data_IF_890546876717
#
_entry.id   IF_890546876717
#
_cell.length_a   1.000
_cell.length_b   1.000
_cell.length_c   1.000
_cell.angle_alpha   90.00
_cell.angle_beta   90.00
_cell.angle_gamma   90.00
#
_symmetry.space_group_name_H-M   'P 1'
#
loop_
_entity.id
_entity.type
_entity.pdbx_description
1 polymer ?
#
# COMPACT_ATOMS: atom_id res chain seq x y z
N UNK A 1 8.54 26.83 10.95
CA UNK A 1 8.34 25.91 9.53
C UNK A 1 9.96 26.27 9.29
N UNK A 2 10.65 25.35 8.95
CA UNK A 2 11.70 25.63 8.43
C UNK A 2 11.78 26.51 6.84
N UNK A 3 11.91 27.41 6.55
CA UNK A 3 12.33 28.24 5.24
C UNK A 3 12.46 27.25 4.38
N UNK A 4 13.90 26.47 4.50
CA UNK A 4 14.62 25.61 3.17
C UNK A 4 13.64 24.57 2.86
N UNK A 5 12.82 23.49 3.32
CA UNK A 5 11.76 22.63 2.97
C UNK A 5 11.09 23.29 2.21
N UNK A 6 10.13 24.44 2.17
CA UNK A 6 9.31 25.50 1.28
C UNK A 6 10.70 25.78 0.04
N UNK A 7 11.36 26.34 0.59
CA UNK A 7 12.19 27.06 -0.48
C UNK A 7 12.76 26.02 -1.63
N UNK A 8 12.73 24.54 -1.43
CA UNK A 8 13.07 23.59 -2.10
C UNK A 8 12.16 22.93 -2.90
N UNK A 9 10.73 22.60 -2.44
CA UNK A 9 9.52 22.79 -3.05
C UNK A 9 9.24 23.90 -4.39
N UNK A 10 9.29 25.22 -3.78
CA UNK A 10 9.28 26.57 -4.68
C UNK A 10 10.16 26.37 -6.27
N UNK A 11 11.73 25.63 -5.49
CA UNK A 11 12.53 25.47 -6.45
C UNK A 11 12.42 24.50 -7.36
N UNK A 12 11.41 23.63 -6.84
CA UNK A 12 11.47 22.04 -7.83
C UNK A 12 10.42 22.30 -9.14
N UNK A 13 9.24 23.00 -8.19
CA UNK A 13 7.89 23.90 -9.23
C UNK A 13 8.21 25.03 -9.81
N UNK A 14 9.54 25.65 -9.85
CA UNK A 14 10.06 26.14 -10.69
C UNK A 14 10.16 25.91 -12.29
N UNK A 15 10.30 24.19 -12.24
CA UNK A 15 10.41 23.74 -13.47
C UNK A 15 9.34 23.18 -13.95
N UNK A 16 8.24 23.78 -13.91
CA UNK A 16 6.68 23.06 -13.84
C UNK A 16 6.38 23.12 -15.48
N UNK A 17 5.87 22.24 -16.06
CA UNK A 17 5.48 22.38 -17.18
C UNK A 17 4.59 21.34 -17.37
N UNK A 18 3.39 20.99 -18.44
CA UNK A 18 2.60 20.33 -19.13
C UNK A 18 3.02 18.67 -18.65
N UNK A 19 4.56 18.43 -19.72
CA UNK A 19 4.87 17.54 -19.70
C UNK A 19 5.31 16.71 -18.62
N UNK A 20 5.81 17.71 -17.76
CA UNK A 20 6.34 16.82 -16.21
C UNK A 20 5.40 16.97 -15.46
N UNK A 21 4.29 17.70 -15.50
CA UNK A 21 2.68 17.65 -14.65
C UNK A 21 2.40 15.98 -15.01
N UNK A 22 2.28 15.63 -16.27
CA UNK A 22 1.47 14.74 -16.60
C UNK A 22 2.85 13.37 -16.02
N UNK A 23 4.04 13.44 -16.25
CA UNK A 23 5.01 12.31 -15.92
C UNK A 23 5.30 12.37 -14.29
N UNK A 24 5.08 13.09 -13.72
CA UNK A 24 5.24 13.15 -12.53
C UNK A 24 4.17 12.65 -11.72
N UNK A 25 2.88 12.99 -12.69
CA UNK A 25 1.85 12.27 -12.08
C UNK A 25 1.52 10.63 -12.28
N UNK A 26 2.11 10.40 -13.52
CA UNK A 26 2.46 9.00 -13.71
C UNK A 26 3.15 8.31 -12.70
N UNK A 27 4.27 8.78 -12.27
CA UNK A 27 5.29 8.32 -11.74
C UNK A 27 4.77 7.81 -10.31
N UNK A 28 4.26 9.32 -9.91
CA UNK A 28 3.75 8.96 -8.33
C UNK A 28 2.64 7.78 -7.83
N UNK A 29 2.04 7.13 -8.73
CA UNK A 29 1.18 5.87 -8.75
C UNK A 29 1.94 5.02 -8.75
N UNK A 30 3.29 4.34 -8.87
CA UNK A 30 4.40 3.87 -8.10
C UNK A 30 4.88 3.74 -6.82
N UNK A 31 4.36 4.82 -6.18
CA UNK A 31 3.99 4.90 -4.77
C UNK A 31 2.97 4.47 -4.24
N UNK A 32 1.89 4.53 -5.02
CA UNK A 32 0.35 4.20 -4.57
C UNK A 32 0.03 2.88 -4.25
N UNK A 33 -0.86 2.84 -2.97
CA UNK A 33 -1.34 0.83 -2.06
C UNK A 33 -1.87 0.33 -3.26
N UNK A 34 -2.63 0.98 -4.50
CA UNK A 34 -3.14 -0.11 -5.49
C UNK A 34 -1.75 -0.41 -6.34
N UNK A 35 -0.89 -0.16 -6.42
CA UNK A 35 0.60 -0.72 -7.43
C UNK A 35 1.04 -1.71 -6.29
N UNK A 36 0.91 -1.62 -4.86
CA UNK A 36 1.21 -2.33 -4.36
C UNK A 36 0.69 -3.61 -4.10
N UNK A 37 -0.89 -3.88 -4.09
CA UNK A 37 -1.83 -4.68 -4.06
C UNK A 37 -1.37 -5.63 -5.93
N UNK A 38 -1.46 -5.26 -6.64
CA UNK A 38 -1.26 -5.55 -7.71
C UNK A 38 0.42 -6.33 -7.92
N UNK A 39 1.23 -5.74 -7.03
CA UNK A 39 2.53 -6.34 -7.21
C UNK A 39 2.19 -7.62 -6.09
N UNK A 40 1.79 -7.43 -4.50
CA UNK A 40 1.16 -8.33 -4.21
C UNK A 40 0.62 -9.63 -4.35
N UNK A 41 -0.65 -9.49 -5.15
CA UNK A 41 -1.55 -10.15 -5.98
C UNK A 41 -0.28 -11.35 -6.97
N UNK A 42 -0.15 -10.48 -7.79
CA UNK A 42 0.79 -11.21 -8.60
C UNK A 42 2.49 -11.94 -8.07
N UNK A 43 2.32 -11.83 -6.98
CA UNK A 43 3.92 -12.71 -6.40
C UNK A 43 3.05 -13.32 -5.26
N UNK A 44 1.60 -13.34 -4.92
CA UNK A 44 1.04 -14.64 -4.05
C UNK A 44 0.62 -15.55 -4.93
N UNK A 45 0.15 -14.97 -6.41
CA UNK A 45 -0.81 -15.98 -7.18
C UNK A 45 0.13 -16.92 -7.98
N UNK A 46 1.66 -16.06 -8.23
CA UNK A 46 2.23 -16.84 -9.71
C UNK A 46 3.65 -16.95 -9.48
N UNK A 47 4.10 -16.28 -8.49
CA UNK A 47 5.66 -16.66 -8.06
C UNK A 47 6.42 -17.69 -7.10
N UNK A 48 5.70 -16.65 -5.72
CA UNK A 48 6.38 -17.15 -4.22
C UNK A 48 5.56 -16.92 -3.15
N UNK A 49 4.35 -18.29 -2.72
CA UNK A 49 3.52 -17.31 -1.46
C UNK A 49 4.14 -16.93 -0.19
N UNK A 50 5.56 -17.44 -0.42
CA UNK A 50 6.02 -16.99 1.14
C UNK A 50 6.57 -15.77 1.22
N UNK A 51 7.53 -15.71 0.13
CA UNK A 51 7.93 -14.12 -0.31
C UNK A 51 6.97 -12.89 -0.21
N UNK A 52 5.69 -13.65 -0.56
CA UNK A 52 4.37 -12.69 -0.79
C UNK A 52 4.23 -12.45 0.27
N UNK A 53 3.76 -13.24 1.21
CA UNK A 53 3.31 -12.82 2.56
C UNK A 53 4.00 -12.26 3.31
N UNK A 54 5.47 -12.55 3.40
CA UNK A 54 6.48 -11.09 3.72
C UNK A 54 6.37 -9.68 3.97
N UNK A 55 6.42 -9.79 2.23
CA UNK A 55 6.16 -8.85 1.68
C UNK A 55 4.67 -7.98 2.10
N UNK A 56 3.83 -8.56 1.75
CA UNK A 56 2.61 -7.60 2.53
C UNK A 56 2.38 -7.36 3.48
N UNK A 57 2.76 -7.94 4.84
CA UNK A 57 3.07 -8.16 6.20
C UNK A 57 4.19 -6.87 6.46
N UNK A 58 5.27 -6.89 5.49
CA UNK A 58 6.18 -5.67 5.53
C UNK A 58 5.39 -4.23 5.10
N UNK A 59 4.69 -4.56 4.30
CA UNK A 59 4.00 -2.70 3.74
C UNK A 59 2.98 -2.37 4.34
N UNK A 60 2.13 -3.88 5.14
CA UNK A 60 0.88 -3.30 5.98
C UNK A 60 1.08 -2.66 7.41
N UNK A 61 2.38 -3.30 7.63
CA UNK A 61 2.74 -2.86 9.12
C UNK A 61 3.55 -1.39 8.86
N UNK A 62 4.26 -1.89 8.10
CA UNK A 62 4.97 -0.04 7.38
C UNK A 62 3.86 1.29 7.26
N UNK A 63 2.82 0.87 6.39
CA UNK A 63 1.63 1.57 6.04
C UNK A 63 0.75 2.33 7.87
N UNK A 64 0.82 1.06 8.29
CA UNK A 64 0.18 1.63 10.02
C UNK A 64 1.26 2.28 10.23
N UNK A 65 1.91 2.29 10.41
CA UNK A 65 3.49 2.99 11.44
C UNK A 65 3.30 4.41 10.94
N UNK A 66 2.70 4.79 9.53
CA UNK A 66 2.60 5.68 8.76
C UNK A 66 1.42 6.53 9.10
N UNK A 67 0.35 5.63 9.14
CA UNK A 67 -0.53 6.56 9.69
C UNK A 67 -0.90 6.54 11.17
N UNK A 68 0.04 6.03 11.85
CA UNK A 68 0.26 6.53 13.08
C UNK A 68 0.48 7.40 13.78
N UNK A 69 1.87 7.75 12.73
CA UNK A 69 3.07 8.78 13.02
C UNK A 69 2.40 10.45 12.44
N UNK A 70 1.49 9.80 11.61
CA UNK A 70 0.70 11.12 10.46
C UNK A 70 -0.38 11.62 11.56
N UNK A 71 -0.65 10.93 12.30
CA UNK A 71 -1.95 11.45 13.33
C UNK A 71 -1.43 11.98 14.71
N UNK A 72 -0.04 12.12 14.93
CA UNK A 72 1.04 12.51 15.84
C UNK A 72 1.20 13.94 15.44
N UNK A 73 1.23 13.63 13.91
CA UNK A 73 2.24 15.11 13.70
C UNK A 73 1.55 16.28 13.33
N UNK A 74 0.42 16.18 12.45
CA UNK A 74 -0.59 17.08 11.77
C UNK A 74 0.10 18.48 11.63
N UNK A 75 1.30 17.95 10.36
CA UNK A 75 2.12 19.03 9.94
C UNK A 75 0.64 19.71 8.74
N UNK A 76 0.51 20.61 8.74
CA UNK A 76 -0.15 21.10 6.85
C UNK A 76 1.16 20.92 5.52
N UNK A 77 0.15 20.62 4.77
CA UNK A 77 1.08 20.43 2.94
C UNK A 77 1.48 21.38 2.95
N UNK A 78 2.76 21.38 1.87
CA UNK A 78 2.76 22.38 1.11
C UNK A 78 1.71 23.21 0.52
N UNK A 79 1.69 22.96 -0.18
CA UNK A 79 0.21 23.71 -1.13
C UNK A 79 -1.04 24.05 -0.19
N UNK A 80 -1.03 23.60 0.77
CA UNK A 80 -2.16 24.02 2.20
C UNK A 80 -1.25 25.02 2.90
N UNK A 81 -0.52 24.99 3.35
CA UNK A 81 0.20 26.09 4.10
C UNK A 81 1.01 27.40 2.99
N UNK A 82 1.08 27.43 2.04
CA UNK A 82 2.17 28.51 1.08
C UNK A 82 1.06 28.52 -0.13
N UNK A 83 -0.17 28.29 -0.42
CA UNK A 83 -1.06 28.04 -1.31
C UNK A 83 -0.78 29.64 -2.24
N UNK A 84 -0.30 30.25 -2.43
CA UNK A 84 0.11 31.80 -2.98
C UNK A 84 1.77 31.18 -3.69
N UNK A 85 2.66 30.80 -3.01
CA UNK A 85 3.92 29.64 -3.92
C UNK A 85 3.94 28.49 -4.16
N UNK A 86 3.42 27.75 -3.94
CA UNK A 86 3.48 26.23 -4.24
C UNK A 86 1.74 26.00 -4.50
N UNK A 87 2.07 25.12 -5.80
CA UNK A 87 0.60 24.79 -6.40
C UNK A 87 0.51 23.44 -6.69
N UNK A 88 -0.71 22.79 -5.82
CA UNK A 88 -0.98 21.23 -6.21
C UNK A 88 -1.40 20.88 -7.71
N UNK A 89 -0.55 19.95 -7.89
CA UNK A 89 -0.51 19.32 -9.36
C UNK A 89 -1.26 18.01 -9.24
N UNK A 90 -2.48 17.78 -9.36
CA UNK A 90 -3.52 16.83 -9.59
C UNK A 90 -4.24 16.70 -8.62
N UNK A 91 -5.24 15.76 -8.54
CA UNK A 91 -5.93 15.25 -6.75
C UNK A 91 -5.15 15.55 -5.87
N UNK A 92 -5.52 15.92 -4.48
CA UNK A 92 -4.53 16.29 -3.60
C UNK A 92 -4.88 14.95 -3.02
N UNK A 93 -4.00 14.66 -1.91
CA UNK A 93 -4.14 13.47 -0.86
C UNK A 93 -4.45 13.96 0.56
N UNK A 94 -5.55 14.03 0.88
CA UNK A 94 -6.38 14.38 1.90
C UNK A 94 -5.12 14.44 3.40
N UNK A 95 -5.36 14.96 4.48
CA UNK A 95 -4.61 14.88 5.78
C UNK A 95 -3.07 15.66 5.83
N UNK A 96 -2.28 14.77 6.59
CA UNK A 96 -0.93 15.78 7.33
C UNK A 96 -0.12 15.24 6.07
N UNK A 97 0.92 16.20 6.15
CA UNK A 97 2.30 16.06 5.50
C UNK A 97 2.95 14.69 5.60
N UNK A 98 3.47 15.00 7.35
CA UNK A 98 4.19 14.10 7.74
C UNK A 98 4.10 12.69 8.13
N UNK A 99 4.69 11.38 7.91
CA UNK A 99 5.72 11.46 6.97
C UNK A 99 4.89 11.17 5.62
N UNK A 100 5.82 11.50 4.17
CA UNK A 100 5.74 10.80 3.13
C UNK A 100 4.75 9.40 2.81
N UNK A 101 3.34 9.16 3.13
CA UNK A 101 2.92 7.73 2.68
C UNK A 101 3.77 7.06 0.99
N UNK A 102 3.47 7.38 0.23
CA UNK A 102 4.04 7.50 -0.96
C UNK A 102 5.72 6.91 -1.10
N UNK A 103 6.01 8.11 -0.39
CA UNK A 103 7.87 7.57 -0.77
C UNK A 103 8.06 6.31 0.58
N UNK A 104 7.59 6.43 1.63
CA UNK A 104 7.41 5.40 2.59
C UNK A 104 7.75 4.06 1.92
N UNK A 105 6.34 4.09 1.17
CA UNK A 105 5.49 3.05 0.43
C UNK A 105 6.65 2.44 -0.67
N UNK A 106 6.97 3.42 -1.88
CA UNK A 106 7.67 2.62 -2.71
C UNK A 106 8.98 2.14 -2.13
N UNK A 107 9.57 2.39 -0.77
CA UNK A 107 10.94 2.71 -0.44
C UNK A 107 10.58 0.90 -0.12
N UNK A 108 9.71 1.02 0.97
CA UNK A 108 9.63 -0.83 1.50
C UNK A 108 9.40 -1.47 0.42
N UNK A 109 8.44 -1.14 -1.23
CA UNK A 109 8.12 -2.19 -1.95
C UNK A 109 9.78 -2.59 -2.91
N UNK A 110 10.82 -1.34 -3.02
CA UNK A 110 12.10 -1.56 -3.36
C UNK A 110 12.82 -2.26 -2.41
N UNK A 111 12.98 -2.25 -1.12
CA UNK A 111 14.11 -3.04 -0.37
C UNK A 111 12.86 -4.53 -0.59
N UNK A 112 12.07 -4.73 -0.48
CA UNK A 112 11.67 -6.43 0.00
C UNK A 112 11.86 -6.80 -1.64
N UNK A 113 11.63 -5.98 -2.81
CA UNK A 113 11.68 -6.50 -3.83
C UNK A 113 13.17 -6.45 -4.68
N UNK A 114 14.17 -6.12 -4.07
CA UNK A 114 15.51 -5.94 -4.28
C UNK A 114 15.96 -7.46 -4.02
N UNK A 115 15.13 -8.54 -2.92
CA UNK A 115 15.51 -9.40 -2.50
C UNK A 115 15.25 -10.34 -3.53
N UNK A 116 14.58 -10.48 -4.55
CA UNK A 116 13.83 -11.42 -5.54
C UNK A 116 14.25 -10.93 -7.09
N UNK A 117 15.50 -10.79 -7.28
CA UNK A 117 15.41 -9.78 -8.53
C UNK A 117 14.98 -10.91 -9.82
N UNK A 118 14.24 -9.89 -10.77
CA UNK A 118 13.75 -10.43 -12.12
C UNK A 118 14.72 -10.52 -13.05
N UNK A 119 15.87 -10.00 -12.76
CA UNK A 119 17.29 -9.94 -14.15
C UNK A 119 18.17 -9.45 -13.14
N UNK A 120 19.28 -9.49 -13.86
CA UNK A 120 20.54 -9.30 -13.15
C UNK A 120 20.27 -8.70 -11.55
N UNK A 121 21.00 -8.73 -10.59
CA UNK A 121 20.66 -8.40 -9.15
C UNK A 121 20.95 -7.26 -9.44
N UNK A 122 22.07 -6.25 -10.19
CA UNK A 122 22.77 -5.05 -9.92
C UNK A 122 21.44 -4.27 -10.58
N UNK A 123 21.72 -4.25 -11.97
CA UNK A 123 20.56 -3.77 -12.56
C UNK A 123 18.84 -3.57 -11.77
N UNK A 124 18.34 -4.96 -11.57
CA UNK A 124 17.46 -4.48 -10.37
C UNK A 124 17.66 -3.86 -9.98
N UNK A 125 18.56 -3.70 -8.46
CA UNK A 125 18.63 -2.81 -7.63
C UNK A 125 18.64 -1.62 -8.00
N UNK A 126 19.21 -0.99 -9.15
CA UNK A 126 19.08 0.06 -9.60
C UNK A 126 18.12 0.47 -9.97
N UNK A 127 17.85 -0.29 -11.11
CA UNK A 127 16.20 0.09 -11.03
C UNK A 127 15.10 0.33 -10.05
N UNK A 128 15.08 -0.37 -9.20
CA UNK A 128 14.29 0.09 -7.93
C UNK A 128 14.75 1.21 -7.00
N UNK A 129 15.73 1.35 -7.32
CA UNK A 129 16.66 2.32 -6.42
C UNK A 129 16.11 4.14 -7.20
N UNK A 130 16.32 3.92 -8.23
CA UNK A 130 15.62 5.05 -9.46
C UNK A 130 14.57 5.60 -9.27
N UNK A 131 13.69 3.92 -9.37
CA UNK A 131 12.13 4.53 -9.24
C UNK A 131 11.61 5.27 -7.55
N UNK A 132 12.48 4.43 -7.27
CA UNK A 132 11.95 4.81 -5.29
C UNK A 132 12.55 6.63 -5.51
N UNK A 133 13.51 6.65 -5.88
CA UNK A 133 13.79 8.36 -5.93
C UNK A 133 12.76 9.14 -6.66
N UNK A 134 12.51 8.91 -7.94
CA UNK A 134 11.78 9.14 -8.80
C UNK A 134 9.97 9.65 -8.21
N UNK A 135 10.16 8.22 -7.61
CA UNK A 135 8.49 8.99 -6.59
C UNK A 135 8.57 9.70 -5.58
N UNK A 136 9.50 9.89 -4.68
CA UNK A 136 10.24 10.68 -4.09
C UNK A 136 9.98 12.10 -4.53
N UNK A 137 10.79 12.12 -5.52
CA UNK A 137 10.82 13.46 -6.42
C UNK A 137 9.11 14.05 -6.58
N UNK A 138 8.81 13.24 -7.12
CA UNK A 138 7.19 13.44 -7.48
C UNK A 138 6.68 14.17 -6.85
N UNK A 139 6.50 13.67 -4.86
CA UNK A 139 5.90 14.29 -4.08
C UNK A 139 6.44 15.51 -4.15
N UNK A 140 7.43 15.98 -4.22
CA UNK A 140 7.99 17.16 -3.94
C UNK A 140 7.38 18.54 -5.24
N UNK A 141 7.38 17.84 -6.63
CA UNK A 141 6.91 18.70 -7.68
C UNK A 141 4.89 18.29 -7.46
N UNK A 142 4.72 17.60 -7.26
CA UNK A 142 3.36 17.88 -6.69
C UNK A 142 2.85 18.42 -5.82
N UNK A 143 4.05 19.03 -5.14
CA UNK A 143 3.61 20.39 -3.92
C UNK A 143 3.03 19.46 -2.89
N UNK A 144 3.06 18.37 -3.03
CA UNK A 144 2.67 17.27 -1.40
C UNK A 144 2.87 17.24 -0.37
N UNK A 145 4.68 16.94 -0.68
CA UNK A 145 5.10 17.13 0.36
C UNK A 145 6.26 17.98 0.32
N UNK A 146 6.90 18.15 2.14
CA UNK A 146 8.18 18.93 1.70
C UNK A 146 9.42 17.52 1.89
N UNK A 147 10.84 17.54 1.24
CA UNK A 147 12.10 17.34 1.24
C UNK A 147 11.80 16.12 2.81
N UNK A 148 11.67 16.72 4.04
CA UNK A 148 11.63 16.06 5.26
C UNK A 148 10.90 14.98 5.54
N UNK A 149 9.16 15.64 4.78
CA UNK A 149 8.69 14.21 4.82
C UNK A 149 8.85 12.63 4.11
N UNK A 150 9.28 13.17 3.00
CA UNK A 150 9.95 12.27 2.39
C UNK A 150 11.45 11.05 2.66
N UNK A 151 11.99 12.24 2.74
CA UNK A 151 13.30 11.92 3.77
C UNK A 151 13.14 10.62 5.33
N UNK A 152 12.15 11.61 5.84
CA UNK A 152 11.41 10.52 6.83
C UNK A 152 10.77 9.97 6.48
N UNK A 153 10.15 9.23 5.65
CA UNK A 153 9.20 8.38 4.72
C UNK A 153 10.19 6.97 4.57
N UNK A 154 11.08 7.57 3.72
CA UNK A 154 12.60 6.73 3.35
C UNK A 154 13.35 6.28 4.56
N UNK A 155 13.58 7.08 5.67
CA UNK A 155 14.10 6.40 7.11
C UNK A 155 13.48 5.54 7.44
N UNK A 156 12.06 5.65 8.23
CA UNK A 156 10.81 4.64 8.28
C UNK A 156 11.09 3.41 7.60
N UNK A 157 10.68 3.45 6.24
CA UNK A 157 11.02 2.15 5.26
C UNK A 157 12.52 1.14 5.78
N UNK A 158 13.34 2.18 5.57
CA UNK A 158 14.83 1.49 5.88
C UNK A 158 14.69 1.28 7.12
N UNK A 159 14.54 1.47 8.65
CA UNK A 159 14.84 1.43 9.97
C UNK A 159 13.73 0.00 9.93
N UNK A 160 12.28 0.28 9.65
CA UNK A 160 11.20 -1.27 9.83
C UNK A 160 11.90 -2.34 9.14
N UNK A 161 12.29 -2.21 7.69
CA UNK A 161 12.74 -3.33 6.89
C UNK A 161 13.67 -3.95 7.37
N UNK A 162 14.60 -2.97 8.21
CA UNK A 162 16.39 -3.53 8.71
C UNK A 162 15.95 -4.25 10.08
N UNK A 163 15.02 -3.62 11.02
CA UNK A 163 14.64 -4.16 11.86
C UNK A 163 13.64 -5.71 12.06
N UNK A 164 12.63 -5.38 11.14
CA UNK A 164 12.04 -6.62 11.07
C UNK A 164 12.97 -8.24 10.53
N UNK A 165 13.48 -7.85 9.43
CA UNK A 165 14.20 -8.85 8.78
C UNK A 165 15.38 -9.20 9.92
N UNK A 166 16.06 -8.65 10.52
CA UNK A 166 16.60 -8.96 11.74
C UNK A 166 16.15 -9.93 12.41
N UNK A 167 14.99 -9.27 13.25
CA UNK A 167 14.17 -9.82 14.15
C UNK A 167 13.98 -11.22 13.95
N UNK A 168 13.38 -11.07 12.41
CA UNK A 168 12.62 -12.41 12.14
C UNK A 168 13.37 -13.43 11.12
N UNK A 169 14.77 -12.65 11.06
CA UNK A 169 15.88 -13.91 11.07
C UNK A 169 15.99 -15.08 11.99
N UNK A 170 16.11 -14.15 12.97
CA UNK A 170 16.94 -14.69 14.82
C UNK A 170 15.48 -15.21 15.57
N UNK A 171 14.59 -15.26 14.96
CA UNK A 171 13.68 -15.89 16.05
C UNK A 171 12.44 -16.49 15.08
N UNK A 172 12.05 -17.67 15.50
CA UNK A 172 10.18 -18.12 15.03
C UNK A 172 9.35 -17.48 15.62
N UNK A 173 8.38 -16.59 15.23
CA UNK A 173 7.52 -15.72 15.58
C UNK A 173 6.66 -16.93 15.70
N UNK A 174 5.68 -16.95 17.17
CA UNK A 174 5.06 -17.48 17.55
C UNK A 174 3.55 -17.32 16.49
N UNK A 175 2.60 -18.10 16.02
CA UNK A 175 1.86 -17.73 15.26
C UNK A 175 0.98 -16.77 15.54
N UNK A 176 0.60 -16.41 17.05
CA UNK A 176 -0.13 -15.52 17.57
C UNK A 176 0.71 -14.03 17.54
N UNK A 177 2.11 -13.88 17.65
CA UNK A 177 2.15 -12.81 17.26
C UNK A 177 2.05 -11.60 16.26
N UNK A 178 1.85 -11.95 15.09
CA UNK A 178 0.87 -11.21 13.70
C UNK A 178 -0.23 -10.39 15.02
N UNK A 179 -0.85 -11.19 15.52
CA UNK A 179 -2.38 -10.42 15.64
C UNK A 179 -1.81 -9.47 17.29
N UNK A 180 -0.86 -9.54 17.53
CA UNK A 180 -0.45 -8.21 18.34
C UNK A 180 -0.66 -6.95 17.88
N UNK A 181 -0.37 -6.62 16.64
CA UNK A 181 -0.55 -5.74 15.73
C UNK A 181 -1.92 -5.15 15.41
N UNK A 182 -2.61 -6.18 15.29
CA UNK A 182 -3.91 -5.90 14.83
C UNK A 182 -4.25 -5.56 16.68
N UNK A 183 -3.95 -5.93 17.44
CA UNK A 183 -4.67 -5.72 19.14
C UNK A 183 -4.18 -3.97 19.22
N UNK A 184 -3.11 -3.70 18.95
CA UNK A 184 -2.42 -2.73 19.53
C UNK A 184 -2.86 -1.56 18.52
N UNK A 185 -3.68 -1.70 16.58
CA UNK A 185 -3.64 -0.46 16.01
C UNK A 185 -5.21 -0.53 16.15
N UNK A 186 -6.13 -1.92 16.47
CA UNK A 186 -7.70 -1.89 16.82
C UNK A 186 -7.95 -0.51 17.50
N UNK A 187 -7.94 -0.14 19.09
CA UNK A 187 -7.69 1.15 19.13
C UNK A 187 -7.69 2.28 18.66
N UNK A 188 -6.53 2.69 18.54
CA UNK A 188 -5.42 3.57 17.62
C UNK A 188 -7.10 3.78 16.09
N UNK A 189 -6.85 3.16 15.62
CA UNK A 189 -8.20 2.98 14.35
C UNK A 189 -9.41 3.87 14.52
N UNK A 190 -10.23 3.12 16.07
CA UNK A 190 -11.47 3.78 16.74
C UNK A 190 -10.60 5.14 17.36
N UNK A 191 -9.90 5.33 17.42
CA UNK A 191 -9.46 7.05 18.18
C UNK A 191 -9.06 7.69 17.12
N UNK A 192 -8.64 7.77 16.13
CA UNK A 192 -7.93 8.65 15.08
C UNK A 192 -9.13 8.61 14.18
N UNK A 193 -10.45 8.08 14.32
CA UNK A 193 -11.35 8.11 12.78
C UNK A 193 -11.00 8.11 11.29
N UNK A 194 -9.70 7.30 11.08
CA UNK A 194 -9.17 8.05 9.36
C UNK A 194 -9.46 6.39 9.10
N UNK A 195 -10.29 6.73 8.02
CA UNK A 195 -10.65 5.40 6.87
C UNK A 195 -9.32 4.85 6.53
N UNK A 196 -8.27 4.94 6.11
CA UNK A 196 -6.99 4.46 5.81
C UNK A 196 -6.14 3.31 7.03
N UNK A 197 -6.60 3.66 8.11
CA UNK A 197 -6.31 2.60 9.34
C UNK A 197 -7.57 1.66 9.19
N UNK A 198 -9.23 1.93 9.32
CA UNK A 198 -9.77 1.29 8.76
C UNK A 198 -9.14 0.02 8.00
N UNK A 199 -9.21 0.66 6.47
CA UNK A 199 -9.02 -0.52 5.38
C UNK A 199 -7.41 -1.12 5.59
N UNK A 200 -6.40 -0.19 6.46
CA UNK A 200 -5.32 -1.38 7.00
C UNK A 200 -5.98 -2.27 7.81
N UNK A 201 -6.48 -2.03 8.89
CA UNK A 201 -6.60 -3.16 9.54
C UNK A 201 -7.56 -3.99 9.13
N UNK A 202 -9.04 -4.22 8.15
CA UNK A 202 -9.33 -4.85 7.44
C UNK A 202 -8.48 -5.65 6.67
N UNK A 203 -7.69 -5.18 6.32
CA UNK A 203 -6.51 -5.97 5.40
C UNK A 203 -5.53 -6.99 5.69
N UNK A 204 -5.18 -6.22 7.30
CA UNK A 204 -4.43 -7.05 8.13
C UNK A 204 -5.10 -8.03 8.78
N UNK A 205 -5.96 -7.91 9.21
CA UNK A 205 -6.96 -9.08 9.65
C UNK A 205 -7.45 -10.36 8.80
N UNK A 206 -8.03 -9.64 7.60
CA UNK A 206 -8.09 -10.38 6.31
C UNK A 206 -6.84 -11.62 5.83
N UNK A 207 -5.62 -10.43 5.68
CA UNK A 207 -4.55 -11.32 5.35
C UNK A 207 -4.11 -12.88 6.47
N UNK A 208 -4.25 -12.15 8.03
CA UNK A 208 -3.62 -13.41 8.62
C UNK A 208 -4.99 -14.40 9.04
N UNK A 209 -5.77 -14.21 8.64
CA UNK A 209 -6.92 -15.27 8.79
C UNK A 209 -7.11 -16.34 7.51
N UNK A 210 -6.77 -15.09 6.60
CA UNK A 210 -6.87 -16.13 5.20
C UNK A 210 -5.83 -16.81 4.44
N UNK A 211 -4.84 -16.85 4.99
CA UNK A 211 -3.11 -17.27 4.34
C UNK A 211 -3.17 -18.30 4.96
N UNK A 212 -3.26 -18.32 6.45
CA UNK A 212 -3.07 -19.63 7.06
C UNK A 212 -4.27 -20.91 6.76
N UNK A 213 -5.58 -20.36 6.32
CA UNK A 213 -6.60 -21.07 5.90
C UNK A 213 -6.51 -21.14 4.72
N UNK A 214 -5.80 -20.49 3.69
CA UNK A 214 -5.68 -21.40 2.53
C UNK A 214 -4.50 -22.42 2.17
N UNK A 215 -3.90 -21.90 3.07
CA UNK A 215 -2.79 -23.33 3.21
C UNK A 215 -3.37 -24.77 3.44
N UNK A 216 -3.93 -24.50 5.00
CA UNK A 216 -4.33 -25.46 5.65
C UNK A 216 -5.59 -26.37 4.63
N UNK A 217 -6.37 -25.51 3.54
CA UNK A 217 -7.86 -26.31 3.64
C UNK A 217 -7.42 -26.13 1.69
N UNK A 218 -6.58 -25.09 1.51
CA UNK A 218 -6.81 -24.82 -0.53
C UNK A 218 -5.70 -25.40 -0.86
N UNK A 219 -4.61 -25.45 -0.53
CA UNK A 219 -2.62 -25.93 -0.79
C UNK A 219 -3.00 -25.34 -2.16
N UNK A 220 -3.51 -23.97 -2.84
CA UNK A 220 -3.20 -23.85 -4.62
C UNK A 220 -1.64 -23.96 -4.56
N UNK A 221 -1.07 -24.54 -6.06
CA UNK A 221 0.00 -24.11 -6.54
C UNK A 221 0.48 -22.95 -7.27
N UNK A 222 1.53 -22.02 -6.89
CA UNK A 222 1.67 -20.58 -7.26
C UNK A 222 2.27 -20.77 -8.79
N UNK A 223 3.10 -22.29 -9.11
CA UNK A 223 3.77 -22.35 -9.93
C UNK A 223 2.95 -22.97 -11.08
N UNK A 224 2.98 -22.32 -11.88
CA UNK A 224 2.24 -22.04 -12.84
C UNK A 224 2.42 -21.78 -14.55
N UNK A 225 1.65 -22.43 -15.51
CA UNK A 225 1.99 -21.63 -17.01
C UNK A 225 1.61 -20.49 -17.14
N UNK A 226 2.80 -19.58 -17.83
CA UNK A 226 2.51 -18.60 -18.36
C UNK A 226 1.34 -18.00 -18.97
N UNK A 227 0.43 -18.73 -19.26
CA UNK A 227 -1.19 -18.72 -19.70
C UNK A 227 -1.75 -18.69 -18.41
N UNK A 228 -1.72 -19.52 -17.30
CA UNK A 228 -2.64 -19.50 -16.57
C UNK A 228 -2.13 -18.57 -15.57
N UNK A 229 -1.02 -17.96 -15.79
CA UNK A 229 -0.35 -17.16 -14.63
C UNK A 229 -0.72 -15.86 -14.79
N UNK A 230 -1.31 -15.68 -16.43
CA UNK A 230 -2.08 -14.25 -16.71
C UNK A 230 -3.52 -14.49 -16.76
N UNK A 231 -4.44 -15.64 -16.55
CA UNK A 231 -5.67 -15.87 -16.41
C UNK A 231 -5.72 -15.74 -14.43
N UNK A 232 -5.18 -16.09 -14.12
CA UNK A 232 -4.72 -15.75 -12.56
C UNK A 232 -4.88 -14.45 -12.09
N UNK A 233 -3.72 -13.22 -13.06
CA UNK A 233 -4.36 -12.32 -12.54
C UNK A 233 -5.06 -11.39 -13.24
N UNK A 234 -5.55 -11.99 -14.09
CA UNK A 234 -6.80 -11.14 -14.91
C UNK A 234 -7.87 -11.19 -13.83
N UNK A 235 -8.54 -12.80 -14.21
CA UNK A 235 -9.40 -12.78 -13.01
C UNK A 235 -9.54 -12.87 -11.95
N UNK A 236 -8.24 -12.92 -10.70
CA UNK A 236 -7.99 -12.54 -9.99
C UNK A 236 -8.30 -10.99 -9.41
N UNK A 237 -7.50 -10.30 -9.62
CA UNK A 237 -7.80 -8.51 -10.14
C UNK A 237 -9.20 -8.33 -10.44
N UNK A 238 -10.10 -8.59 -11.63
CA UNK A 238 -10.99 -8.55 -12.34
C UNK A 238 -12.53 -8.51 -10.95
N UNK A 239 -12.20 -9.27 -10.23
CA UNK A 239 -13.18 -9.75 -9.34
C UNK A 239 -13.32 -9.12 -8.16
N UNK A 240 -11.69 -9.14 -7.61
CA UNK A 240 -11.62 -7.87 -6.14
C UNK A 240 -11.75 -6.44 -6.52
N UNK A 241 -11.59 -5.87 -7.95
CA UNK A 241 -12.09 -4.55 -8.72
C UNK A 241 -13.90 -4.96 -8.34
N UNK A 242 -14.54 -5.65 -9.28
CA UNK A 242 -16.34 -6.11 -8.83
C UNK A 242 -16.37 -5.96 -7.78
N UNK A 243 -16.26 -6.38 -6.60
CA UNK A 243 -16.09 -6.59 -5.27
C UNK A 243 -16.19 -5.00 -4.28
N UNK A 244 -15.54 -4.77 -5.16
CA UNK A 244 -14.79 -2.84 -4.46
C UNK A 244 -15.92 -1.92 -5.01
N UNK A 245 -16.28 -2.51 -6.22
CA UNK A 245 -17.02 -1.35 -7.07
C UNK A 245 -18.49 -1.74 -6.70
N UNK A 246 -18.68 -2.92 -6.73
CA UNK A 246 -20.12 -3.24 -6.16
C UNK A 246 -20.97 -2.98 -4.73
N UNK A 247 -19.69 -3.47 -3.83
CA UNK A 247 -19.85 -3.45 -2.62
C UNK A 247 -19.98 -1.70 -2.66
N UNK A 248 -19.02 -0.68 -2.89
CA UNK A 248 -19.88 0.81 -2.93
C UNK A 248 -20.83 1.23 -3.03
N UNK A 249 -21.02 0.51 -4.68
CA UNK A 249 -22.55 0.90 -5.24
C UNK A 249 -23.69 0.69 -3.88
N UNK A 250 -23.83 -0.78 -3.62
CA UNK A 250 -24.37 -1.18 -3.14
C UNK A 250 -24.88 -0.11 -1.56
N UNK A 251 -23.15 0.08 -1.16
CA UNK A 251 -23.86 0.91 0.36
C UNK A 251 -23.88 1.93 0.39
N UNK A 252 -23.63 2.53 -1.21
CA UNK A 252 -23.71 3.93 -1.66
C UNK A 252 -25.83 4.40 -1.65
N UNK A 253 -26.72 2.99 -1.73
CA UNK A 253 -27.99 3.08 -1.60
C UNK A 253 -28.40 3.47 -0.50
N UNK A 254 -28.22 3.57 0.12
CA UNK A 254 -28.67 4.23 1.54
C UNK A 254 -27.84 3.33 2.87
N UNK A 255 -26.65 3.16 2.99
CA UNK A 255 -26.01 2.49 4.16
C UNK A 255 -24.66 3.72 4.59
N UNK A 256 -24.11 3.99 3.42
CA UNK A 256 -23.31 5.53 4.05
C UNK A 256 -24.07 6.57 4.26
N UNK A 257 -23.56 7.58 4.71
CA UNK A 257 -23.94 8.96 5.58
C UNK A 257 -23.80 9.71 4.05
N UNK A 258 -24.87 10.74 4.19
CA UNK A 258 -24.84 11.98 2.78
C UNK A 258 -23.95 11.87 2.25
N UNK A 259 -22.71 12.58 3.58
CA UNK A 259 -21.66 13.30 3.42
C UNK A 259 -20.59 12.24 3.96
N UNK A 260 -20.55 11.37 3.68
CA UNK A 260 -19.36 10.47 3.77
C UNK A 260 -17.51 10.64 3.29
N UNK A 261 -18.05 11.08 2.33
CA UNK A 261 -16.44 11.66 1.30
C UNK A 261 -16.12 13.18 2.08
N UNK A 262 -16.84 13.91 2.57
CA UNK A 262 -16.52 15.27 3.51
C UNK A 262 -16.43 15.14 5.28
N UNK A 263 -17.25 14.50 5.52
CA UNK A 263 -17.60 14.31 6.81
C UNK A 263 -18.04 13.03 7.22
N UNK A 264 -17.42 11.60 7.00
CA UNK A 264 -17.70 10.36 7.61
C UNK A 264 -17.83 10.05 9.02
N UNK A 265 -18.88 9.25 9.10
CA UNK A 265 -19.24 8.74 10.31
C UNK A 265 -18.50 7.53 10.63
N UNK A 266 -18.57 6.78 11.68
CA UNK A 266 -18.00 5.32 12.09
C UNK A 266 -18.61 4.25 11.29
N UNK A 267 -19.89 4.79 10.82
CA UNK A 267 -20.46 3.42 10.21
C UNK A 267 -20.00 3.46 8.59
N UNK A 268 -19.60 4.78 8.50
CA UNK A 268 -19.20 4.65 6.80
C UNK A 268 -17.13 3.97 7.16
N UNK A 269 -16.62 4.39 7.65
CA UNK A 269 -15.41 3.55 8.20
C UNK A 269 -15.62 1.71 7.86
N UNK A 270 -16.92 1.52 9.07
CA UNK A 270 -17.36 0.55 9.34
C UNK A 270 -17.34 -0.35 7.85
N UNK A 271 -18.32 0.15 6.82
CA UNK A 271 -18.41 -0.37 5.63
C UNK A 271 -16.93 -0.52 4.88
N UNK A 272 -16.87 0.76 4.53
CA UNK A 272 -15.27 0.22 4.01
C UNK A 272 -13.92 -0.54 4.40
N UNK A 273 -14.27 -0.98 5.93
CA UNK A 273 -13.53 -2.07 6.50
C UNK A 273 -14.52 -3.31 5.99
N UNK A 274 -15.43 -3.35 5.68
CA UNK A 274 -15.97 -4.69 5.45
C UNK A 274 -16.01 -5.23 4.28
N UNK A 275 -15.54 -3.97 2.61
CA UNK A 275 -15.51 -3.90 1.98
C UNK A 275 -13.97 -4.55 1.54
N UNK A 276 -12.89 -4.07 2.06
CA UNK A 276 -11.97 -4.76 2.40
C UNK A 276 -11.36 -5.33 2.85
N UNK A 277 -12.00 -6.11 3.81
CA UNK A 277 -12.40 -7.35 4.70
C UNK A 277 -13.11 -8.62 3.08
N UNK A 278 -13.06 -8.13 2.47
CA UNK A 278 -13.83 -8.87 1.44
C UNK A 278 -13.16 -9.32 0.58
N UNK A 279 -12.96 -8.11 0.00
CA UNK A 279 -11.30 -7.77 -1.26
C UNK A 279 -10.28 -8.65 -0.64
N UNK A 280 -9.79 -8.92 0.44
CA UNK A 280 -8.68 -9.78 0.79
C UNK A 280 -8.73 -10.76 1.26
N UNK A 281 -10.72 -11.38 2.46
CA UNK A 281 -10.61 -12.65 1.67
C UNK A 281 -11.14 -13.44 0.14
N UNK A 282 -10.95 -12.71 -0.80
CA UNK A 282 -11.37 -13.17 -2.37
C UNK A 282 -9.76 -12.82 -2.71
N UNK A 283 -9.05 -12.39 -2.44
CA UNK A 283 -7.65 -12.56 -2.28
C UNK A 283 -7.04 -13.51 -2.05
N UNK A 284 -6.97 -13.92 -0.90
CA UNK A 284 -6.23 -15.01 0.07
C UNK A 284 -6.80 -16.32 -0.39
N UNK A 285 -8.11 -16.34 -0.48
CA UNK A 285 -9.38 -17.42 0.07
C UNK A 285 -9.90 -17.68 -1.43
N UNK A 286 -10.45 -17.21 -1.82
CA UNK A 286 -11.77 -16.90 -3.04
C UNK A 286 -11.14 -17.28 -4.42
N UNK A 287 -9.80 -16.45 -4.64
CA UNK A 287 -9.26 -16.34 -5.77
C UNK A 287 -8.28 -18.10 -5.86
N UNK A 288 -7.83 -18.25 -4.92
CA UNK A 288 -6.56 -19.37 -4.35
C UNK A 288 -7.56 -20.60 -4.86
N UNK A 289 -8.10 -21.00 -4.21
CA UNK A 289 -9.90 -21.60 -4.45
C UNK A 289 -10.08 -21.84 -5.89
N UNK A 290 -10.31 -21.04 -6.22
CA UNK A 290 -11.15 -20.89 -7.90
C UNK A 290 -9.62 -21.27 -9.01
N UNK A 291 -8.44 -20.89 -8.45
CA UNK A 291 -6.86 -21.29 -9.30
C UNK A 291 -6.65 -22.69 -9.11
N UNK A 292 -6.98 -23.45 -7.93
CA UNK A 292 -6.81 -24.76 -7.70
C UNK A 292 -7.87 -25.74 -8.72
N UNK A 293 -9.35 -25.00 -8.89
CA UNK A 293 -10.39 -25.99 -9.37
C UNK A 293 -10.66 -25.84 -10.46
N UNK A 294 -10.15 -24.33 -11.76
CA UNK A 294 -10.32 -24.14 -12.86
C UNK A 294 -8.84 -23.87 -13.49
N UNK A 295 -7.63 -23.48 -13.24
CA UNK A 295 -6.86 -22.96 -13.24
C UNK A 295 -5.37 -23.61 -13.11
N UNK A 296 -5.56 -24.83 -12.27
CA UNK A 296 -4.22 -25.76 -12.04
C UNK A 296 -3.70 -26.65 -13.42
N UNK A 297 -2.29 -26.42 -12.99
CA UNK A 297 -1.51 -27.53 -14.45
C UNK A 297 -2.09 -28.71 -13.57
N UNK A 298 -1.99 -29.63 -14.55
CA UNK A 298 -1.69 -31.20 -14.32
C UNK A 298 -0.73 -31.32 -13.76
N UNK A 299 -0.72 -32.23 -12.79
CA UNK A 299 0.34 -32.75 -11.94
C UNK A 299 1.44 -33.66 -13.14
N UNK A 300 2.64 -33.07 -13.13
CA UNK A 300 3.26 -33.68 -14.69
C UNK A 300 3.78 -35.11 -14.12
#
# INVERSE_FOLDING_TARGET
MNNIDLMIVEWIQSFRNDFFDDFFLFITEFGDETVFLIVAAILYWTVDKRFAQRFILFFLYSAILNGVLKFLTHRPRPHVASPETVVLVGEGAGGTSLPSGHAQNSAMMGLVLAEKPLFLPRFWSTFLTIMVGLVMLSRLYLGEHYLSDVLFGLAIAFSFYTWANTFLKRRKLPTWAPWLGVLLLAPLTFLANNKDLYVALATIIGVQWGLPWEIKHINFQEKTTKKNALLRILVGISVALLIRIGLKEIFSLGLYSADAELNPLLTDHLLDFVRYFAITLWMTIGAPWFFKRFLSTPAA
#
